data_IF_741240356331
#
_entry.id   IF_741240356331
#
_cell.length_a   1.000
_cell.length_b   1.000
_cell.length_c   1.000
_cell.angle_alpha   90.00
_cell.angle_beta   90.00
_cell.angle_gamma   90.00
#
_symmetry.space_group_name_H-M   'P 1'
#
loop_
_entity.id
_entity.type
_entity.pdbx_description
1 polymer ?
#
# COMPACT_ATOMS: atom_id res chain seq x y z
N UNK A 1 -37.07 70.36 12.73
CA UNK A 1 -37.71 68.71 12.71
C UNK A 1 -37.04 67.29 12.18
N UNK A 2 -36.08 66.57 12.63
CA UNK A 2 -35.39 65.84 11.02
C UNK A 2 -35.99 64.23 11.60
N UNK A 3 -36.58 63.60 10.48
CA UNK A 3 -36.81 62.35 10.55
C UNK A 3 -35.82 61.59 10.35
N UNK A 4 -35.74 60.79 11.86
CA UNK A 4 -34.91 59.70 11.63
C UNK A 4 -35.54 58.00 10.30
N UNK A 5 -34.75 57.26 9.69
CA UNK A 5 -35.25 56.65 8.58
C UNK A 5 -35.51 55.23 10.17
N UNK A 6 -36.92 55.03 9.65
CA UNK A 6 -37.10 53.71 10.69
C UNK A 6 -37.31 52.60 9.66
N UNK A 7 -35.54 51.41 9.89
CA UNK A 7 -35.96 50.78 9.11
C UNK A 7 -36.39 49.06 9.95
N UNK A 8 -37.84 48.89 9.24
CA UNK A 8 -38.49 47.58 10.02
C UNK A 8 -37.83 46.33 9.44
N UNK A 9 -37.10 45.75 9.58
CA UNK A 9 -36.17 44.44 9.75
C UNK A 9 -37.17 43.87 10.07
N UNK A 10 -37.92 42.96 9.10
CA UNK A 10 -39.09 41.83 9.81
C UNK A 10 -38.05 40.53 10.02
N UNK A 11 -38.25 40.75 11.30
CA UNK A 11 -37.66 39.57 12.28
C UNK A 11 -37.53 38.59 11.86
N UNK A 12 -38.90 38.07 11.38
CA UNK A 12 -39.10 36.91 10.20
C UNK A 12 -38.38 36.00 9.47
N UNK A 13 -37.97 37.14 8.51
CA UNK A 13 -36.67 37.05 7.05
C UNK A 13 -35.52 36.89 7.83
N UNK A 14 -35.10 37.29 8.34
CA UNK A 14 -33.48 37.31 9.01
C UNK A 14 -33.32 35.86 9.81
N UNK A 15 -34.09 35.69 10.82
CA UNK A 15 -34.12 34.61 11.81
C UNK A 15 -35.03 33.51 10.85
N UNK A 16 -35.75 33.26 9.61
CA UNK A 16 -35.35 32.17 8.92
C UNK A 16 -34.12 31.81 8.32
N UNK A 17 -33.18 33.00 7.67
CA UNK A 17 -32.49 32.96 6.67
C UNK A 17 -31.20 32.39 7.88
N UNK A 18 -31.03 33.17 8.89
CA UNK A 18 -30.13 32.19 10.32
C UNK A 18 -30.25 30.71 10.27
N UNK A 19 -31.76 30.66 10.67
CA UNK A 19 -32.47 29.21 10.88
C UNK A 19 -31.53 28.16 9.74
N UNK A 20 -32.24 28.79 8.32
CA UNK A 20 -31.50 28.08 6.84
C UNK A 20 -29.77 27.55 6.64
N UNK A 21 -28.46 28.56 7.43
CA UNK A 21 -27.33 28.77 7.61
C UNK A 21 -27.16 27.59 8.71
N UNK A 22 -27.87 27.82 9.99
CA UNK A 22 -27.79 26.69 11.07
C UNK A 22 -28.04 25.67 10.71
N UNK A 23 -29.30 25.16 9.91
CA UNK A 23 -29.37 23.98 9.51
C UNK A 23 -28.84 23.57 8.41
N UNK A 24 -28.11 23.95 7.64
CA UNK A 24 -26.90 23.72 6.94
C UNK A 24 -25.85 23.52 7.38
N UNK A 25 -25.22 24.29 8.15
CA UNK A 25 -24.08 23.76 9.10
C UNK A 25 -24.45 22.45 10.05
N UNK A 26 -25.38 22.34 10.54
CA UNK A 26 -25.65 20.96 11.72
C UNK A 26 -26.02 19.82 10.25
N UNK A 27 -26.63 20.00 8.98
CA UNK A 27 -26.47 19.18 7.96
C UNK A 27 -25.60 18.68 7.72
N UNK A 28 -24.31 19.90 7.38
CA UNK A 28 -22.76 19.50 6.97
C UNK A 28 -21.99 18.60 8.51
N UNK A 29 -22.51 19.14 9.34
CA UNK A 29 -21.46 18.70 10.89
C UNK A 29 -22.03 16.86 10.80
N UNK A 30 -23.21 16.48 11.13
CA UNK A 30 -23.91 15.31 10.57
C UNK A 30 -23.66 15.03 9.42
N UNK A 31 -23.29 15.29 8.47
CA UNK A 31 -22.94 14.72 7.42
C UNK A 31 -21.53 14.09 7.39
N UNK A 32 -20.41 14.66 8.06
CA UNK A 32 -19.23 14.94 8.50
C UNK A 32 -19.21 13.82 9.69
N UNK A 33 -20.37 14.00 10.43
CA UNK A 33 -20.61 12.78 11.59
C UNK A 33 -20.86 11.46 11.19
N UNK A 34 -21.82 11.26 10.19
CA UNK A 34 -21.86 10.00 9.58
C UNK A 34 -20.90 9.55 8.21
N UNK A 35 -19.87 10.60 7.56
CA UNK A 35 -19.27 10.43 7.14
C UNK A 35 -17.72 9.62 8.31
N UNK A 36 -17.58 10.40 9.03
CA UNK A 36 -17.09 9.39 10.07
C UNK A 36 -17.49 7.79 10.37
N UNK A 37 -18.94 8.03 10.61
CA UNK A 37 -19.43 6.64 11.12
C UNK A 37 -19.33 5.76 10.43
N UNK A 38 -19.22 5.72 9.06
CA UNK A 38 -19.59 5.43 7.73
C UNK A 38 -18.32 5.68 6.76
N UNK A 39 -16.92 6.13 7.10
CA UNK A 39 -15.62 6.40 5.68
C UNK A 39 -15.87 5.12 5.28
N UNK A 40 -16.06 5.33 4.13
CA UNK A 40 -16.78 4.05 2.87
C UNK A 40 -15.36 4.11 2.87
N UNK A 41 -14.75 2.55 3.07
CA UNK A 41 -13.51 1.23 2.57
C UNK A 41 -12.98 2.40 1.53
N UNK A 42 -11.91 3.25 2.01
CA UNK A 42 -10.95 4.05 1.01
C UNK A 42 -10.45 2.48 0.14
N UNK A 43 -10.50 2.64 -1.11
CA UNK A 43 -9.47 1.68 -2.36
C UNK A 43 -8.41 2.29 -2.05
N UNK A 44 -7.39 0.89 -1.71
CA UNK A 44 -5.87 1.11 -1.89
C UNK A 44 -5.17 1.94 -3.07
N UNK A 45 -4.34 2.40 -2.85
CA UNK A 45 -3.86 2.91 -4.09
C UNK A 45 -3.19 2.34 -5.50
N UNK A 46 -2.64 1.34 -4.92
CA UNK A 46 -2.59 0.77 -6.02
C UNK A 46 -2.53 -1.27 -5.74
N UNK A 47 -2.16 -2.05 -6.93
CA UNK A 47 -1.95 -3.69 -6.63
C UNK A 47 -0.78 -3.84 -6.00
N UNK A 48 -0.64 -5.45 -5.35
CA UNK A 48 0.08 -5.47 -4.39
C UNK A 48 -0.11 -6.96 -3.88
N UNK A 49 1.11 -7.91 -4.40
CA UNK A 49 1.41 -9.22 -3.63
C UNK A 49 0.59 -9.37 -2.19
N UNK A 50 0.00 -10.26 -1.91
CA UNK A 50 -0.19 -10.45 -0.14
C UNK A 50 -1.47 -9.41 0.38
N UNK A 51 -1.23 -8.62 -0.47
CA UNK A 51 -2.64 -7.06 0.06
C UNK A 51 -3.95 -7.47 0.77
N UNK A 52 -4.01 -7.60 1.73
CA UNK A 52 -5.03 -8.37 3.07
C UNK A 52 -6.67 -7.07 2.50
N UNK A 53 -7.22 -7.07 1.39
CA UNK A 53 -7.80 -6.03 1.53
C UNK A 53 -9.53 -7.35 1.66
N UNK A 54 -9.47 -8.50 1.55
CA UNK A 54 -10.81 -9.34 2.49
C UNK A 54 -10.62 -9.46 3.71
N UNK A 55 -9.28 -9.16 4.29
CA UNK A 55 -9.49 -9.83 5.97
C UNK A 55 -8.88 -8.40 6.87
N UNK A 56 -9.36 -7.45 5.98
CA UNK A 56 -9.19 -5.87 6.78
C UNK A 56 -9.60 -5.62 7.37
N UNK A 57 -11.18 -5.69 7.40
CA UNK A 57 -12.27 -5.54 8.62
C UNK A 57 -11.91 -6.31 9.97
N UNK A 58 -11.83 -7.62 9.67
CA UNK A 58 -11.38 -8.65 10.79
C UNK A 58 -10.38 -8.50 11.71
N UNK A 59 -9.12 -8.01 10.81
CA UNK A 59 -7.49 -7.75 11.34
C UNK A 59 -8.14 -6.44 11.85
N UNK A 60 -8.49 -5.16 11.56
CA UNK A 60 -9.00 -4.28 12.15
C UNK A 60 -9.98 -4.33 14.01
N UNK A 61 -11.38 -5.08 13.44
CA UNK A 61 -11.74 -5.45 14.27
C UNK A 61 -10.66 -6.19 15.44
N UNK A 62 -9.72 -7.21 15.31
CA UNK A 62 -9.55 -8.01 16.26
C UNK A 62 -7.90 -7.12 17.18
N UNK A 63 -7.62 -5.95 16.77
CA UNK A 63 -6.99 -5.30 17.05
C UNK A 63 -7.13 -4.00 17.32
N UNK A 64 -8.21 -3.41 16.78
CA UNK A 64 -8.74 -1.97 17.32
C UNK A 64 -10.26 -2.13 17.60
N UNK A 65 -11.04 -2.74 17.58
CA UNK A 65 -12.43 -2.96 17.55
C UNK A 65 -13.38 -2.11 18.83
N UNK A 66 -12.46 -2.42 20.27
CA UNK A 66 -12.83 -1.59 21.19
C UNK A 66 -12.03 -0.47 21.75
N UNK A 67 -11.49 0.22 20.38
CA UNK A 67 -10.53 1.23 20.92
C UNK A 67 -9.47 1.48 21.98
N UNK A 68 -8.89 -0.10 21.99
CA UNK A 68 -7.98 0.21 23.54
C UNK A 68 -6.33 0.42 23.00
N UNK A 69 -5.74 0.18 21.47
CA UNK A 69 -4.53 0.51 21.43
C UNK A 69 -4.68 2.15 21.37
N UNK A 70 -3.77 2.63 21.44
CA UNK A 70 -3.42 3.87 21.33
C UNK A 70 -2.07 4.23 20.03
N UNK A 71 -1.73 3.53 19.88
CA UNK A 71 -0.30 3.16 18.89
C UNK A 71 -0.85 1.80 18.49
N UNK A 72 -0.20 2.32 16.55
CA UNK A 72 -0.66 1.38 15.78
C UNK A 72 0.96 0.83 14.56
N UNK A 73 1.37 -0.57 14.55
CA UNK A 73 2.78 -0.04 13.90
C UNK A 73 2.36 -1.49 12.64
N UNK A 74 3.05 -0.79 11.43
CA UNK A 74 3.04 -2.09 10.42
C UNK A 74 4.16 -2.27 9.63
N UNK A 75 4.79 -3.11 10.29
CA UNK A 75 6.84 -3.11 9.93
C UNK A 75 6.86 -3.03 8.33
N UNK A 76 5.67 -3.74 7.81
CA UNK A 76 5.59 -4.48 6.33
C UNK A 76 4.54 -3.82 5.68
N UNK A 77 4.47 -2.45 5.15
CA UNK A 77 3.30 -1.85 5.13
C UNK A 77 2.37 -2.31 3.75
N UNK A 78 3.08 -2.85 3.03
CA UNK A 78 2.74 -2.92 1.63
C UNK A 78 1.63 -2.31 0.96
N UNK A 79 0.69 -2.20 0.33
CA UNK A 79 -0.49 -1.58 0.26
C UNK A 79 -0.90 -0.91 0.75
N UNK A 80 -1.01 -0.96 2.29
CA UNK A 80 -1.79 -0.60 3.51
C UNK A 80 -2.96 -1.23 3.42
N UNK A 81 -3.57 -2.20 3.41
CA UNK A 81 -4.99 -2.40 2.88
C UNK A 81 -5.69 -2.39 4.09
N UNK A 82 -4.97 -2.59 5.19
CA UNK A 82 -5.78 -2.47 6.27
C UNK A 82 -6.31 -1.33 7.19
N UNK A 83 -5.22 -0.27 7.09
CA UNK A 83 -5.55 1.34 7.39
C UNK A 83 -7.04 1.79 6.53
N UNK A 84 -6.78 1.75 5.38
CA UNK A 84 -7.56 2.21 4.16
C UNK A 84 -9.17 1.60 4.80
N UNK A 85 -9.13 0.42 5.46
CA UNK A 85 -10.52 0.03 5.78
C UNK A 85 -10.94 0.86 6.79
N UNK A 86 -10.17 1.47 7.76
CA UNK A 86 -10.75 1.85 8.94
C UNK A 86 -10.05 2.98 9.35
N UNK A 87 -10.48 4.50 10.10
CA UNK A 87 -9.95 5.18 10.45
C UNK A 87 -9.13 5.17 11.81
N UNK A 88 -8.33 5.34 12.10
CA UNK A 88 -7.32 4.97 13.35
C UNK A 88 -7.12 6.33 14.40
N UNK A 89 -8.18 7.32 14.37
CA UNK A 89 -8.51 8.60 14.89
C UNK A 89 -7.90 8.56 16.34
N UNK A 90 -6.76 9.62 16.72
CA UNK A 90 -6.31 9.80 17.70
C UNK A 90 -5.01 8.72 18.08
N UNK A 91 -5.18 7.76 17.30
CA UNK A 91 -4.50 6.77 17.21
C UNK A 91 -2.64 7.21 16.93
N UNK A 92 -1.32 6.88 16.95
CA UNK A 92 -0.09 7.45 17.02
C UNK A 92 0.19 5.99 15.92
N UNK A 93 0.07 6.66 14.66
CA UNK A 93 0.35 5.31 13.18
C UNK A 93 1.94 5.22 12.91
N UNK A 94 2.60 3.97 12.92
CA UNK A 94 4.13 3.66 12.37
C UNK A 94 3.79 2.98 10.99
N UNK A 95 4.60 3.23 10.20
CA UNK A 95 4.26 2.82 8.56
C UNK A 95 5.75 2.70 8.29
N UNK A 96 6.24 1.15 8.31
CA UNK A 96 7.68 1.22 7.66
C UNK A 96 7.55 -0.13 6.12
N UNK A 97 8.20 0.25 5.04
CA UNK A 97 8.42 -0.57 4.28
C UNK A 97 11.04 -1.03 4.31
N UNK A 98 10.84 -1.94 3.61
CA UNK A 98 12.07 -1.74 3.18
C UNK A 98 12.33 -1.42 2.14
N UNK A 99 11.45 -1.18 0.60
CA UNK A 99 11.11 -0.47 -0.26
C UNK A 99 11.43 0.80 -0.58
N UNK A 100 12.45 1.58 -0.30
CA UNK A 100 12.49 2.96 -1.06
C UNK A 100 11.89 3.50 -1.60
N UNK A 101 11.40 2.72 -2.66
CA UNK A 101 10.32 3.17 -4.01
C UNK A 101 8.74 3.21 -3.21
N UNK A 102 8.21 2.29 -2.33
CA UNK A 102 6.90 2.36 -1.82
C UNK A 102 7.22 2.99 -0.60
N UNK A 103 7.93 3.31 -0.13
CA UNK A 103 8.75 4.41 0.67
C UNK A 103 8.19 5.76 0.81
N UNK A 104 8.32 6.14 -0.90
CA UNK A 104 8.55 7.70 -1.34
C UNK A 104 7.43 7.63 -1.82
N UNK A 105 5.95 6.80 -2.45
CA UNK A 105 5.18 6.96 -2.82
C UNK A 105 4.21 7.09 -1.21
N UNK A 106 4.57 5.88 -0.68
CA UNK A 106 3.71 6.46 0.88
C UNK A 106 3.72 8.20 1.06
N UNK A 107 4.88 8.81 1.39
CA UNK A 107 5.39 9.97 1.75
C UNK A 107 4.69 10.95 0.34
N UNK A 108 4.28 11.10 -0.64
CA UNK A 108 4.01 11.37 -1.68
C UNK A 108 2.28 11.56 -1.39
N UNK A 109 1.87 10.42 -1.27
CA UNK A 109 0.50 10.31 -0.90
C UNK A 109 0.00 11.23 0.34
N UNK A 110 1.06 11.09 1.57
CA UNK A 110 0.72 11.92 2.34
C UNK A 110 1.15 13.12 2.14
N UNK A 111 2.38 14.00 1.36
CA UNK A 111 2.53 15.00 1.67
C UNK A 111 1.94 16.09 0.46
N UNK A 112 2.30 15.15 -0.77
CA UNK A 112 1.89 16.10 -2.05
C UNK A 112 1.12 14.95 -3.12
N UNK A 113 -0.23 15.03 -1.83
CA UNK A 113 -1.71 14.02 -2.83
C UNK A 113 -2.17 15.06 -4.54
N UNK A 114 -1.53 15.95 -4.54
CA UNK A 114 -2.83 16.66 -5.29
C UNK A 114 -1.23 16.63 -6.51
N UNK A 115 -0.25 16.98 -6.32
CA UNK A 115 0.87 17.15 -7.48
C UNK A 115 1.04 15.63 -8.08
N UNK A 116 0.79 14.21 -7.10
CA UNK A 116 0.76 13.11 -7.56
C UNK A 116 -0.04 12.86 -7.98
N UNK A 117 -1.12 13.34 -7.79
CA UNK A 117 -2.66 12.61 -8.73
C UNK A 117 -2.30 13.21 -10.09
N UNK A 118 -1.53 14.47 -10.66
CA UNK A 118 -1.96 15.35 -11.62
C UNK A 118 -0.35 14.81 -12.29
N UNK A 119 0.47 14.19 -11.73
CA UNK A 119 1.71 13.73 -12.24
C UNK A 119 1.58 11.96 -12.40
N UNK A 120 0.62 11.27 -12.21
CA UNK A 120 -0.08 9.74 -12.69
C UNK A 120 -0.77 9.93 -13.80
N UNK A 121 -0.34 9.94 -15.11
CA UNK A 121 -0.53 9.87 -16.11
C UNK A 121 -1.84 8.83 -16.49
N UNK A 122 -1.74 7.56 -15.88
CA UNK A 122 -2.42 6.39 -16.13
C UNK A 122 -2.87 5.86 -17.55
N UNK A 123 -1.53 6.00 -18.49
CA UNK A 123 -1.24 5.55 -19.47
C UNK A 123 -0.73 4.09 -19.84
N UNK A 124 -1.24 3.21 -20.01
CA UNK A 124 -0.99 1.59 -20.16
C UNK A 124 -0.60 1.38 -22.05
N UNK A 125 0.46 1.53 -21.64
CA UNK A 125 1.84 1.02 -23.21
C UNK A 125 2.79 0.02 -22.77
N UNK A 126 3.67 -0.53 -23.75
CA UNK A 126 4.84 -0.89 -23.38
C UNK A 126 6.38 -0.17 -23.03
N UNK A 127 6.56 0.85 -24.22
CA UNK A 127 6.70 1.94 -24.02
C UNK A 127 6.90 2.77 -22.85
N UNK A 128 6.17 3.05 -22.34
CA UNK A 128 6.01 4.02 -21.14
C UNK A 128 6.29 2.79 -19.86
N UNK A 129 5.83 1.70 -19.70
CA UNK A 129 6.43 0.90 -18.66
C UNK A 129 7.93 0.85 -18.93
N UNK A 130 8.84 0.93 -19.76
CA UNK A 130 10.10 0.48 -20.11
C UNK A 130 10.68 2.26 -19.60
N UNK A 131 10.29 2.78 -19.96
CA UNK A 131 10.52 4.68 -19.45
C UNK A 131 10.06 4.75 -18.60
N UNK A 132 9.26 4.37 -17.67
CA UNK A 132 9.19 4.59 -16.24
C UNK A 132 9.66 3.40 -15.25
N UNK A 133 10.45 2.31 -15.71
CA UNK A 133 11.26 1.56 -15.02
C UNK A 133 12.95 1.74 -15.09
N UNK A 134 13.25 2.15 -16.32
CA UNK A 134 14.27 2.97 -16.41
C UNK A 134 14.68 4.32 -15.59
N UNK A 135 13.45 5.04 -15.66
CA UNK A 135 13.75 6.41 -14.76
C UNK A 135 13.38 5.96 -13.51
N UNK A 136 12.82 5.08 -12.88
CA UNK A 136 13.22 4.77 -11.40
C UNK A 136 14.43 4.33 -10.95
N UNK A 137 14.80 3.15 -11.77
CA UNK A 137 16.25 2.81 -11.62
C UNK A 137 17.38 3.76 -11.72
N UNK A 138 17.46 4.74 -12.54
CA UNK A 138 18.21 5.81 -12.67
C UNK A 138 18.34 7.05 -11.40
N UNK A 139 16.88 7.18 -10.88
CA UNK A 139 16.67 8.51 -9.82
C UNK A 139 16.80 7.76 -8.69
N UNK A 140 16.80 6.37 -8.33
CA UNK A 140 16.81 5.56 -7.41
C UNK A 140 17.53 6.26 -6.39
N UNK A 141 18.66 6.03 -6.04
CA UNK A 141 19.93 6.39 -5.47
C UNK A 141 19.89 7.48 -4.97
N UNK A 142 19.90 8.64 -5.57
CA UNK A 142 19.45 10.16 -5.50
C UNK A 142 18.29 10.87 -4.90
N UNK A 143 17.31 9.86 -5.34
CA UNK A 143 15.99 9.53 -4.44
C UNK A 143 15.99 9.23 -3.00
N UNK A 144 16.87 8.21 -2.80
CA UNK A 144 16.93 7.65 -1.66
C UNK A 144 18.02 8.06 -0.53
N UNK A 145 18.87 8.94 -0.73
CA UNK A 145 19.48 9.78 -0.41
C UNK A 145 18.78 10.71 0.01
N UNK A 146 18.40 11.45 -0.27
CA UNK A 146 16.95 12.72 0.05
C UNK A 146 16.06 11.90 1.01
N UNK A 147 15.48 11.06 0.86
CA UNK A 147 14.84 10.31 1.64
C UNK A 147 15.34 10.20 2.67
N UNK A 148 16.66 9.92 3.14
CA UNK A 148 16.93 10.05 4.49
C UNK A 148 17.57 11.05 4.91
N UNK A 149 18.14 12.26 4.01
CA UNK A 149 18.40 13.33 4.67
C UNK A 149 17.18 14.53 4.74
N UNK A 150 16.10 13.89 4.41
CA UNK A 150 15.00 14.85 5.02
C UNK A 150 13.74 14.20 5.21
N UNK A 151 13.21 14.24 6.43
CA UNK A 151 11.81 13.56 6.49
C UNK A 151 10.43 13.80 6.06
N UNK A 152 10.46 14.73 5.89
CA UNK A 152 9.37 15.44 4.49
C UNK A 152 9.85 15.38 2.79
N UNK A 153 10.67 14.86 2.62
CA UNK A 153 10.80 15.19 1.42
C UNK A 153 10.45 13.44 0.67
N UNK A 154 9.51 13.65 -0.97
CA UNK A 154 9.78 12.83 -1.73
C UNK A 154 9.24 13.47 -3.28
N UNK A 155 9.84 11.98 -3.74
CA UNK A 155 10.17 12.32 -5.44
C UNK A 155 9.02 12.20 -5.92
N UNK A 156 7.60 13.43 -6.32
CA UNK A 156 6.36 13.11 -7.07
C UNK A 156 6.59 12.37 -8.35
N UNK A 157 7.45 12.73 -9.13
CA UNK A 157 8.16 12.40 -10.48
C UNK A 157 7.91 11.05 -10.47
N UNK A 158 8.90 10.26 -9.55
CA UNK A 158 9.42 8.69 -9.25
C UNK A 158 8.57 8.19 -8.74
N UNK A 159 7.41 8.91 -7.91
CA UNK A 159 6.36 7.87 -6.86
C UNK A 159 5.59 7.92 -8.46
N UNK A 160 5.02 8.75 -9.22
CA UNK A 160 3.90 8.92 -10.75
C UNK A 160 4.30 7.53 -11.41
N UNK A 161 5.63 7.47 -11.54
CA UNK A 161 6.19 6.38 -13.00
C UNK A 161 5.93 5.13 -11.98
N UNK A 162 6.50 5.53 -10.84
CA UNK A 162 6.18 3.79 -9.56
C UNK A 162 4.82 3.86 -9.84
N UNK A 163 4.10 4.28 -9.24
CA UNK A 163 2.14 4.27 -9.45
C UNK A 163 1.90 3.77 -10.85
N UNK A 164 2.26 4.35 -11.93
CA UNK A 164 1.39 3.98 -13.21
C UNK A 164 2.07 3.21 -13.34
N UNK A 165 3.93 2.18 -13.00
CA UNK A 165 4.58 1.10 -13.33
C UNK A 165 3.78 0.10 -12.64
N UNK A 166 3.41 -0.10 -11.31
CA UNK A 166 2.78 -1.02 -10.40
C UNK A 166 0.96 -1.04 -10.98
N UNK A 167 0.80 -0.11 -11.82
CA UNK A 167 -0.80 -0.38 -12.16
C UNK A 167 -0.73 -1.34 -13.39
N UNK A 168 0.77 -1.75 -14.27
CA UNK A 168 0.96 -1.88 -15.57
C UNK A 168 1.75 -3.67 -15.78
N UNK A 169 2.31 -2.95 -14.46
CA UNK A 169 4.24 -4.63 -14.40
C UNK A 169 3.04 -5.88 -14.15
N UNK A 170 4.03 -7.03 -14.90
CA UNK A 170 3.71 -8.51 -14.84
C UNK A 170 5.16 -8.85 -14.57
N UNK A 171 4.96 -9.38 -13.60
CA UNK A 171 6.01 -9.92 -12.74
C UNK A 171 6.44 -9.74 -11.57
N UNK A 172 7.73 -9.54 -11.06
CA UNK A 172 8.70 -9.17 -9.87
C UNK A 172 9.48 -7.95 -9.88
N UNK A 173 9.52 -7.43 -8.37
CA UNK A 173 10.44 -6.38 -8.58
C UNK A 173 10.23 -5.34 -9.58
N UNK A 174 9.12 -4.25 -9.83
CA UNK A 174 8.66 -2.93 -10.58
C UNK A 174 10.22 -2.39 -10.24
N UNK A 175 10.51 -1.49 -11.27
CA UNK A 175 11.68 -0.38 -10.93
C UNK A 175 13.05 -0.91 -10.47
N UNK A 176 13.16 -2.23 -10.59
CA UNK A 176 14.27 -3.18 -9.37
C UNK A 176 14.84 -4.21 -10.76
N UNK A 177 14.23 -4.46 -11.98
CA UNK A 177 14.86 -5.83 -12.64
C UNK A 177 15.64 -5.81 -13.22
N UNK A 178 17.08 -5.87 -13.23
CA UNK A 178 18.60 -6.06 -13.69
C UNK A 178 18.24 -6.97 -14.90
N UNK A 179 18.63 -6.76 -16.26
CA UNK A 179 18.58 -7.21 -17.36
C UNK A 179 20.10 -7.05 -18.26
N UNK A 180 20.08 -6.77 -19.46
CA UNK A 180 21.33 -6.00 -20.35
C UNK A 180 20.90 -4.89 -20.88
N UNK A 181 20.17 -3.93 -20.84
CA UNK A 181 20.39 -2.66 -21.42
C UNK A 181 20.27 -1.48 -20.57
N UNK A 182 20.86 -0.17 -21.45
CA UNK A 182 20.91 0.64 -20.51
C UNK A 182 20.86 1.77 -21.43
N UNK A 183 20.83 2.93 -20.52
CA UNK A 183 20.65 4.36 -21.66
C UNK A 183 21.84 5.25 -21.62
N UNK A 184 22.16 5.38 -23.07
CA UNK A 184 23.42 6.45 -23.31
C UNK A 184 22.85 7.62 -23.89
N UNK A 185 23.49 8.43 -24.23
CA UNK A 185 23.10 9.92 -24.91
C UNK A 185 23.53 9.07 -26.71
N UNK A 186 22.27 9.59 -26.97
CA UNK A 186 22.78 10.00 -28.44
C UNK A 186 23.50 10.94 -29.09
N UNK A 187 24.05 11.35 -30.02
CA UNK A 187 24.31 12.09 -30.94
C UNK A 187 23.71 14.18 -30.92
N UNK A 188 22.47 13.95 -30.61
CA UNK A 188 21.78 15.00 -30.38
C UNK A 188 21.69 15.33 -28.73
N UNK A 189 22.17 14.37 -27.79
CA UNK A 189 22.12 14.49 -26.57
C UNK A 189 20.51 13.84 -26.13
N UNK A 190 20.26 13.15 -26.57
CA UNK A 190 18.56 12.42 -26.24
C UNK A 190 19.36 10.92 -25.56
N UNK A 191 18.26 10.22 -24.71
CA UNK A 191 18.50 9.30 -24.01
C UNK A 191 18.00 8.33 -24.90
N UNK A 192 18.62 7.11 -24.88
CA UNK A 192 18.59 5.94 -26.52
C UNK A 192 19.14 4.47 -25.37
N UNK A 193 18.04 4.14 -25.79
CA UNK A 193 18.14 2.77 -25.29
C UNK A 193 19.45 1.32 -26.53
N UNK A 194 20.42 1.25 -25.60
CA UNK A 194 21.29 0.17 -26.06
C UNK A 194 21.59 -1.43 -25.02
N UNK A 195 21.59 -1.84 -25.62
CA UNK A 195 22.22 -3.35 -25.03
C UNK A 195 23.42 -3.94 -24.43
N UNK A 196 23.96 -3.46 -23.32
CA UNK A 196 25.62 -3.99 -22.39
C UNK A 196 25.53 -5.37 -22.95
N UNK A 197 26.85 -5.55 -23.07
CA UNK A 197 27.75 -6.38 -22.83
C UNK A 197 27.82 -6.77 -21.35
N UNK A 198 27.37 -5.78 -20.01
CA UNK A 198 27.58 -6.28 -18.71
C UNK A 198 26.15 -6.40 -18.29
N UNK A 199 25.53 -6.47 -16.84
CA UNK A 199 24.40 -6.01 -15.98
C UNK A 199 24.14 -4.56 -16.29
N UNK A 200 22.66 -5.00 -16.89
CA UNK A 200 21.79 -3.64 -17.29
C UNK A 200 20.55 -3.84 -16.92
N UNK A 201 19.44 -3.33 -17.61
CA UNK A 201 18.18 -3.06 -16.96
C UNK A 201 17.60 -4.50 -17.81
N UNK A 202 16.24 -4.58 -17.46
CA UNK A 202 15.35 -5.81 -18.38
C UNK A 202 14.31 -5.31 -19.06
N UNK A 203 14.79 -4.46 -19.92
CA UNK A 203 14.02 -3.41 -20.73
C UNK A 203 13.86 -4.58 -22.26
N UNK A 204 13.27 -5.42 -22.39
CA UNK A 204 13.21 -6.46 -23.59
C UNK A 204 12.75 -5.22 -24.19
N UNK A 205 13.78 -4.88 -25.66
CA UNK A 205 12.87 -4.22 -27.11
C UNK A 205 11.77 -5.03 -27.23
N UNK A 206 10.62 -4.56 -27.62
CA UNK A 206 9.39 -5.23 -27.93
C UNK A 206 9.62 -6.27 -29.12
N UNK A 207 9.84 -7.40 -28.57
CA UNK A 207 9.83 -8.82 -28.91
C UNK A 207 8.33 -9.50 -29.72
N UNK A 208 7.71 -8.57 -30.53
CA UNK A 208 6.99 -8.57 -31.25
C UNK A 208 7.13 -9.89 -32.52
N UNK A 209 8.62 -9.54 -32.49
CA UNK A 209 9.47 -10.78 -33.49
C UNK A 209 10.51 -11.22 -32.74
N UNK A 210 10.68 -12.83 -33.08
CA UNK A 210 11.32 -13.99 -32.49
C UNK A 210 12.43 -13.72 -32.61
N UNK A 211 13.39 -14.74 -31.34
CA UNK A 211 13.19 -15.98 -31.15
C UNK A 211 13.76 -15.94 -30.04
N UNK A 212 13.20 -16.73 -28.96
CA UNK A 212 13.19 -17.31 -27.41
C UNK A 212 13.83 -16.34 -26.88
N UNK A 213 13.63 -16.75 -25.26
CA UNK A 213 14.09 -16.12 -24.03
C UNK A 213 12.37 -15.48 -23.83
N UNK A 214 12.46 -15.42 -22.31
CA UNK A 214 12.34 -15.71 -21.46
C UNK A 214 11.43 -16.39 -20.53
N UNK A 215 11.78 -16.74 -19.28
CA UNK A 215 10.95 -17.45 -18.65
C UNK A 215 9.61 -16.67 -17.71
N UNK A 216 9.01 -16.11 -18.19
CA UNK A 216 7.89 -15.66 -17.63
C UNK A 216 6.18 -16.19 -19.12
N UNK A 217 5.53 -16.55 -18.48
CA UNK A 217 4.36 -17.06 -19.11
C UNK A 217 3.77 -15.85 -20.07
N UNK A 218 3.78 -16.22 -21.39
CA UNK A 218 3.11 -15.81 -22.73
C UNK A 218 1.93 -15.75 -22.35
N UNK A 219 1.24 -14.33 -22.70
CA UNK A 219 0.27 -14.19 -22.67
C UNK A 219 -0.02 -14.75 -24.35
N UNK A 220 -0.77 -15.88 -24.68
CA UNK A 220 -1.15 -16.23 -25.76
C UNK A 220 -1.98 -15.47 -26.83
N UNK A 221 -1.08 -15.37 -28.20
CA UNK A 221 -1.80 -14.34 -29.19
C UNK A 221 -2.14 -15.81 -29.59
N UNK A 222 -3.85 -15.85 -29.94
CA UNK A 222 -3.93 -17.03 -31.20
C UNK A 222 -3.76 -16.44 -32.65
N UNK A 223 -2.46 -17.17 -33.07
CA UNK A 223 -1.95 -16.82 -34.55
C UNK A 223 -2.80 -17.29 -35.52
N UNK A 224 -3.98 -17.10 -35.89
CA UNK A 224 -4.72 -17.14 -37.47
C UNK A 224 -5.87 -16.21 -37.39
N UNK A 225 -6.22 -15.28 -36.81
CA UNK A 225 -7.54 -14.28 -37.14
C UNK A 225 -6.93 -13.07 -36.74
N UNK A 226 -6.96 -12.37 -38.24
CA UNK A 226 -6.45 -10.84 -38.67
C UNK A 226 -7.84 -9.52 -38.09
N UNK A 227 -7.33 -8.97 -37.70
CA UNK A 227 -7.81 -7.57 -37.09
C UNK A 227 -9.07 -7.65 -37.05
N UNK A 228 -9.75 -8.03 -36.16
CA UNK A 228 -10.94 -8.17 -35.46
C UNK A 228 -11.34 -7.03 -34.12
N UNK A 229 -11.53 -6.47 -33.65
CA UNK A 229 -11.66 -5.79 -32.30
C UNK A 229 -12.00 -7.26 -31.45
N UNK A 230 -10.99 -7.50 -30.56
CA UNK A 230 -10.93 -8.14 -29.15
C UNK A 230 -9.80 -7.41 -28.74
N UNK A 231 -10.49 -6.90 -27.40
CA UNK A 231 -9.54 -6.37 -26.30
C UNK A 231 -9.14 -7.03 -25.24
N UNK A 232 -7.59 -6.85 -25.53
CA UNK A 232 -6.96 -7.18 -24.52
C UNK A 232 -7.50 -7.41 -23.22
N UNK A 233 -7.73 -7.91 -22.08
CA UNK A 233 -8.34 -8.14 -20.98
C UNK A 233 -7.46 -7.91 -19.86
N UNK A 234 -6.82 -6.83 -20.13
CA UNK A 234 -6.35 -5.47 -19.09
C UNK A 234 -7.24 -6.29 -17.61
N UNK A 235 -6.11 -6.10 -16.86
CA UNK A 235 -7.00 -6.94 -15.54
C UNK A 235 -8.11 -6.02 -15.00
N UNK A 236 -8.66 -6.62 -15.56
CA UNK A 236 -10.44 -5.90 -14.34
C UNK A 236 -10.38 -4.92 -14.15
N UNK A 237 -9.67 -3.64 -14.93
CA UNK A 237 -10.08 -2.47 -14.58
C UNK A 237 -10.23 -2.11 -12.93
N UNK A 238 -8.70 -1.93 -12.59
CA UNK A 238 -8.57 -1.38 -11.44
C UNK A 238 -7.51 -0.38 -11.14
N UNK A 239 -6.78 0.37 -12.55
CA UNK A 239 -5.90 1.35 -12.62
C UNK A 239 -6.61 2.44 -12.07
N UNK A 240 -5.45 3.46 -11.38
CA UNK A 240 -5.61 4.74 -10.42
C UNK A 240 -6.65 5.81 -11.34
N UNK A 241 -6.60 5.68 -12.58
CA UNK A 241 -7.66 6.42 -13.58
C UNK A 241 -8.81 5.81 -13.60
N UNK A 242 -9.20 4.92 -12.90
CA UNK A 242 -10.74 4.19 -13.17
C UNK A 242 -11.27 4.07 -12.03
N UNK A 243 -11.49 5.31 -11.01
CA UNK A 243 -12.18 5.19 -10.25
C UNK A 243 -13.27 6.12 -10.61
N UNK A 244 -14.97 6.23 -9.86
CA UNK A 244 -16.02 6.85 -9.44
C UNK A 244 -15.48 8.33 -9.23
N UNK A 245 -15.16 8.41 -8.13
CA UNK A 245 -13.99 9.83 -7.29
C UNK A 245 -12.99 10.27 -8.36
N UNK A 246 -13.00 11.32 -8.47
CA UNK A 246 -11.96 12.17 -8.77
C UNK A 246 -10.17 11.99 -8.15
N UNK A 247 -9.73 11.83 -9.23
CA UNK A 247 -8.64 10.88 -8.45
C UNK A 247 -8.01 11.99 -7.43
N UNK A 248 -7.74 13.27 -7.75
CA UNK A 248 -7.05 14.25 -6.60
C UNK A 248 -8.00 14.05 -5.30
N UNK A 249 -9.49 14.01 -5.66
CA UNK A 249 -10.05 13.89 -4.25
C UNK A 249 -10.07 12.40 -3.69
N UNK A 250 -9.68 11.26 -4.18
CA UNK A 250 -9.78 10.17 -3.87
C UNK A 250 -8.11 10.26 -2.94
N UNK A 251 -7.36 10.72 -3.87
CA UNK A 251 -5.64 11.18 -2.74
C UNK A 251 -5.62 11.91 -1.86
N UNK A 252 -6.71 12.66 -1.94
CA UNK A 252 -6.77 13.68 -0.66
C UNK A 252 -7.21 12.77 0.03
N UNK A 253 -8.42 11.64 0.07
CA UNK A 253 -9.09 11.07 1.36
C UNK A 253 -7.71 9.97 2.12
N UNK A 254 -6.89 9.53 0.77
CA UNK A 254 -5.85 8.99 1.33
C UNK A 254 -4.98 9.58 2.10
N UNK A 255 -4.66 11.16 1.92
CA UNK A 255 -3.67 11.96 2.52
C UNK A 255 -4.47 12.15 4.02
N UNK A 256 -5.47 12.58 4.26
CA UNK A 256 -6.36 12.31 5.22
C UNK A 256 -6.15 11.54 6.28
N UNK A 257 -5.92 10.14 5.63
CA UNK A 257 -6.56 8.67 6.26
C UNK A 257 -4.47 8.70 6.88
N UNK A 258 -3.63 9.20 6.20
CA UNK A 258 -2.56 8.65 6.64
C UNK A 258 -1.31 10.34 7.64
N UNK A 259 -2.79 11.27 7.47
CA UNK A 259 -2.34 12.63 8.24
C UNK A 259 -1.28 12.16 9.87
N UNK A 260 -1.73 11.09 10.71
CA UNK A 260 -1.43 10.58 11.90
C UNK A 260 -0.07 10.16 11.54
N UNK A 261 0.07 9.33 10.27
CA UNK A 261 1.21 8.26 10.36
C UNK A 261 2.74 9.11 10.21
N UNK A 262 3.78 8.21 10.92
CA UNK A 262 4.81 8.59 10.47
C UNK A 262 5.34 7.20 9.21
N UNK A 263 5.73 7.71 8.60
CA UNK A 263 6.18 6.43 7.29
C UNK A 263 7.77 6.41 6.89
N UNK A 264 8.45 5.45 7.39
CA UNK A 264 9.67 4.85 7.27
C UNK A 264 10.86 4.18 6.27
N UNK A 265 11.51 4.38 5.98
CA UNK A 265 11.93 3.03 5.13
C UNK A 265 13.11 2.62 6.28
N UNK A 266 13.26 1.00 6.31
CA UNK A 266 14.29 0.61 6.95
C UNK A 266 13.57 -0.61 7.12
N UNK A 267 14.72 -1.58 7.72
CA UNK A 267 14.72 -3.22 8.27
C UNK A 267 14.38 -2.97 9.64
N UNK A 268 13.18 -4.08 9.32
CA UNK A 268 11.80 -4.27 10.46
C UNK A 268 12.37 -4.67 11.94
N UNK A 269 13.54 -5.20 12.23
CA UNK A 269 14.13 -5.95 13.48
C UNK A 269 14.18 -4.41 14.06
N UNK A 270 15.13 -3.47 13.45
CA UNK A 270 15.36 -2.19 14.13
C UNK A 270 14.33 -1.62 14.20
N UNK A 271 13.14 -1.22 13.23
CA UNK A 271 11.58 -0.51 13.89
C UNK A 271 11.67 -1.20 14.91
N UNK A 272 10.98 -2.39 15.45
CA UNK A 272 10.73 -3.00 16.21
C UNK A 272 11.41 -2.33 17.92
N UNK A 273 12.92 -2.50 17.65
CA UNK A 273 13.79 -2.22 18.55
C UNK A 273 13.91 -1.10 18.75
N UNK A 274 13.28 -0.04 17.86
CA UNK A 274 13.72 1.20 18.31
C UNK A 274 12.22 1.96 18.84
N UNK A 275 11.33 1.50 19.00
CA UNK A 275 10.12 2.00 18.94
C UNK A 275 9.44 1.91 20.38
N UNK A 276 9.49 2.63 21.15
CA UNK A 276 8.54 2.34 22.88
C UNK A 276 7.63 1.71 22.84
N UNK A 277 7.35 0.21 21.86
CA UNK A 277 6.23 -0.51 22.10
C UNK A 277 6.02 -0.75 23.36
N UNK A 278 6.61 -0.93 24.54
CA UNK A 278 6.54 -1.18 26.35
C UNK A 278 5.99 -0.53 26.75
N UNK A 279 5.53 1.26 26.36
CA UNK A 279 5.75 1.85 27.22
C UNK A 279 3.95 2.51 26.60
N UNK A 280 3.54 2.07 25.56
CA UNK A 280 2.01 2.19 25.25
C UNK A 280 1.20 0.96 24.69
N UNK A 281 -0.10 1.50 24.46
CA UNK A 281 -0.94 0.34 24.52
C UNK A 281 -0.83 0.22 22.80
N UNK A 282 0.15 -0.89 22.37
CA UNK A 282 0.20 -1.03 21.11
C UNK A 282 -0.02 -2.18 20.47
N UNK A 283 -0.98 -1.76 18.92
CA UNK A 283 -1.52 -2.82 18.28
C UNK A 283 0.00 -2.70 17.04
N UNK A 284 0.14 -4.01 16.42
CA UNK A 284 1.03 -4.50 15.83
C UNK A 284 0.42 -5.51 15.13
N UNK A 285 0.23 -4.84 13.38
CA UNK A 285 0.47 -5.71 12.36
C UNK A 285 2.18 -6.34 11.64
N UNK A 286 1.83 -7.81 11.75
CA UNK A 286 2.67 -8.51 10.71
C UNK A 286 2.52 -8.66 9.66
N UNK A 287 2.94 -8.64 8.47
CA UNK A 287 2.30 -9.10 7.16
C UNK A 287 4.13 -9.55 6.06
N UNK A 288 4.60 -10.27 7.12
CA UNK A 288 5.96 -10.67 6.05
C UNK A 288 5.89 -11.20 4.65
N UNK A 289 6.72 -11.51 3.62
CA UNK A 289 6.78 -12.49 2.74
C UNK A 289 6.86 -13.77 3.38
N UNK A 290 5.88 -14.28 2.76
CA UNK A 290 5.82 -15.91 3.18
C UNK A 290 6.72 -16.71 2.46
N UNK A 291 7.20 -18.24 3.16
CA UNK A 291 8.38 -19.17 3.01
C UNK A 291 7.78 -20.10 1.69
N UNK A 292 6.70 -19.80 1.56
CA UNK A 292 5.84 -20.81 0.28
C UNK A 292 5.60 -19.77 -1.08
N UNK A 293 5.76 -18.31 -0.56
CA UNK A 293 6.08 -17.50 -1.85
C UNK A 293 7.24 -18.14 -2.54
N UNK A 294 7.04 -19.15 -3.23
CA UNK A 294 8.31 -20.50 -4.28
C UNK A 294 9.13 -19.13 -4.73
N UNK A 295 10.21 -20.10 -5.32
CA UNK A 295 11.28 -19.45 -5.75
C UNK A 295 11.06 -19.33 -7.53
N UNK A 296 10.18 -18.62 -7.98
CA UNK A 296 9.14 -18.46 -9.19
C UNK A 296 9.15 -17.41 -9.47
N UNK A 297 9.86 -16.11 -8.83
CA UNK A 297 9.95 -14.65 -8.99
C UNK A 297 10.41 -13.70 -7.83
N UNK A 298 11.26 -13.67 -7.71
CA UNK A 298 11.32 -12.20 -7.96
C UNK A 298 11.08 -11.39 -6.80
N UNK A 299 10.83 -11.76 -5.65
CA UNK A 299 10.47 -10.87 -4.69
C UNK A 299 11.44 -9.96 -4.28
N UNK A 300 11.24 -8.88 -2.91
CA UNK A 300 12.47 -7.86 -2.78
C UNK A 300 12.99 -9.26 -1.78
N UNK A 301 14.53 -9.07 -1.69
CA UNK A 301 15.10 -10.26 -1.33
C UNK A 301 15.36 -9.59 0.05
N UNK A 302 14.30 -9.88 1.22
CA UNK A 302 14.57 -9.73 2.34
C UNK A 302 15.89 -10.36 2.88
N UNK A 303 17.34 -10.32 2.80
CA UNK A 303 18.08 -10.81 3.11
C UNK A 303 18.52 -10.64 4.92
N UNK A 304 18.23 -11.62 5.68
CA UNK A 304 18.12 -11.88 6.90
C UNK A 304 19.73 -12.72 6.77
N UNK A 305 20.51 -11.88 7.65
CA UNK A 305 22.16 -12.83 7.74
C UNK A 305 22.05 -14.52 7.95
N UNK A 306 21.18 -14.87 8.68
CA UNK A 306 20.79 -16.18 9.75
C UNK A 306 19.80 -17.45 8.60
N UNK A 307 20.14 -17.02 7.18
CA UNK A 307 19.83 -17.97 6.57
C UNK A 307 18.08 -18.50 6.51
N UNK A 308 17.48 -17.90 7.24
CA UNK A 308 16.13 -18.00 8.05
C UNK A 308 15.50 -17.11 7.51
N UNK A 309 14.52 -17.34 6.69
CA UNK A 309 13.17 -16.65 5.80
C UNK A 309 12.20 -15.46 7.35
N UNK A 310 12.35 -14.15 6.51
CA UNK A 310 11.69 -13.05 7.18
C UNK A 310 10.56 -13.58 7.44
N UNK A 311 9.20 -14.33 7.64
CA UNK A 311 8.39 -14.74 8.39
C UNK A 311 8.95 -15.57 9.66
N UNK A 312 9.65 -16.42 9.71
CA UNK A 312 10.10 -16.92 10.24
C UNK A 312 11.18 -16.24 11.81
N UNK A 313 11.70 -15.05 10.83
CA UNK A 313 12.26 -13.77 11.55
C UNK A 313 11.64 -13.36 12.30
N UNK A 314 9.89 -12.86 12.17
CA UNK A 314 9.14 -12.28 12.78
C UNK A 314 8.73 -13.38 14.36
N UNK A 315 8.64 -14.70 13.72
CA UNK A 315 8.11 -15.52 14.75
C UNK A 315 8.95 -15.89 15.75
N UNK A 316 10.77 -15.82 15.64
CA UNK A 316 11.64 -15.70 16.29
C UNK A 316 11.49 -14.39 17.51
N UNK A 317 11.44 -13.44 16.92
CA UNK A 317 11.32 -11.89 17.49
C UNK A 317 10.12 -11.91 18.45
N UNK A 318 9.12 -12.39 18.28
CA UNK A 318 7.73 -12.81 18.96
C UNK A 318 8.21 -13.08 20.01
N UNK A 319 8.64 -14.40 19.61
CA UNK A 319 9.09 -15.43 20.97
C UNK A 319 9.80 -14.53 22.44
N UNK A 320 11.26 -14.86 21.31
CA UNK A 320 12.01 -13.24 22.00
C UNK A 320 11.49 -12.66 22.78
N UNK A 321 10.94 -11.85 22.59
CA UNK A 321 9.96 -10.70 23.35
C UNK A 321 8.78 -10.59 23.63
N UNK A 322 8.34 -11.69 24.33
CA UNK A 322 6.81 -12.29 24.66
C UNK A 322 7.00 -11.77 25.80
N UNK A 323 7.73 -11.19 26.86
CA UNK A 323 7.48 -10.85 28.30
C UNK A 323 7.59 -9.51 28.18
N UNK A 324 8.04 -8.33 27.17
CA UNK A 324 8.17 -7.27 26.96
C UNK A 324 6.55 -6.94 25.96
N UNK A 325 5.80 -7.71 25.37
CA UNK A 325 4.71 -7.61 24.62
C UNK A 325 3.77 -7.93 25.70
N UNK A 326 4.02 -7.91 26.68
CA UNK A 326 2.40 -8.01 27.44
C UNK A 326 1.04 -6.56 27.37
N UNK A 327 1.85 -5.82 27.02
CA UNK A 327 1.05 -4.89 26.47
C UNK A 327 0.97 -4.53 25.30
N UNK A 328 0.35 -5.28 24.34
CA UNK A 328 0.75 -5.27 23.00
C UNK A 328 -0.30 -6.30 22.42
N UNK A 329 -1.12 -5.37 21.30
CA UNK A 329 -1.95 -6.99 20.42
C UNK A 329 -1.05 -7.35 19.29
N UNK A 330 -1.09 -8.05 18.89
CA UNK A 330 -0.20 -8.91 18.19
C UNK A 330 -1.36 -9.46 17.11
N UNK A 331 -0.94 -8.79 15.58
CA UNK A 331 -1.34 -10.17 14.66
C UNK A 331 -0.02 -10.47 13.46
N UNK A 332 -0.14 -11.44 13.28
CA UNK A 332 0.79 -11.95 12.54
C UNK A 332 0.27 -12.86 11.54
N UNK A 333 0.19 -12.36 10.11
CA UNK A 333 -0.08 -12.95 8.36
C UNK A 333 0.60 -14.10 8.21
N UNK A 334 0.26 -14.98 7.98
CA UNK A 334 1.28 -16.12 7.11
C UNK A 334 -0.01 -17.51 6.39
N UNK A 335 1.04 -18.38 6.32
CA UNK A 335 -0.04 -19.83 5.17
C UNK A 335 0.41 -21.24 5.99
N UNK A 336 -0.49 -21.65 6.16
CA UNK A 336 -0.33 -23.40 6.73
C UNK A 336 -0.06 -22.98 8.18
N UNK A 337 1.36 -23.59 8.78
CA UNK A 337 1.68 -23.79 10.11
C UNK A 337 2.93 -22.78 10.20
N UNK A 338 2.49 -22.00 9.70
CA UNK A 338 4.03 -20.95 9.55
C UNK A 338 4.43 -20.47 11.07
N UNK A 339 3.56 -20.00 12.22
CA UNK A 339 3.01 -19.71 13.21
C UNK A 339 2.39 -20.34 14.20
N UNK A 340 2.41 -21.73 13.88
CA UNK A 340 1.94 -22.23 15.22
C UNK A 340 2.58 -22.09 16.13
N UNK A 341 3.90 -22.43 16.28
CA UNK A 341 5.18 -22.11 17.24
C UNK A 341 4.36 -20.58 18.68
N UNK A 342 3.35 -19.99 18.01
CA UNK A 342 2.91 -18.88 18.79
C UNK A 342 1.73 -19.31 19.28
N UNK A 343 1.03 -20.39 19.15
CA UNK A 343 -0.04 -20.97 19.76
C UNK A 343 0.52 -20.87 20.92
N UNK A 344 1.56 -21.69 21.48
CA UNK A 344 2.01 -22.08 23.09
C UNK A 344 2.18 -20.94 24.10
N UNK A 345 2.12 -19.21 23.21
CA UNK A 345 2.20 -18.19 23.76
C UNK A 345 1.06 -17.69 23.84
N UNK A 346 0.06 -18.43 23.69
CA UNK A 346 -1.36 -17.97 24.32
C UNK A 346 -1.58 -17.22 22.96
N UNK A 347 -1.42 -17.38 21.18
CA UNK A 347 -2.24 -16.44 20.24
C UNK A 347 -3.13 -17.89 19.63
N UNK A 348 -4.29 -16.99 19.32
CA UNK A 348 -5.08 -18.35 18.33
C UNK A 348 -4.93 -18.09 17.13
N UNK A 349 -5.20 -18.96 16.26
CA UNK A 349 -5.47 -18.97 15.10
C UNK A 349 -6.94 -19.60 14.24
N UNK A 350 -6.62 -18.05 13.44
CA UNK A 350 -7.98 -17.96 12.68
C UNK A 350 -7.71 -18.10 11.15
N UNK A 351 -8.45 -18.25 10.26
CA UNK A 351 -8.64 -17.91 8.36
C UNK A 351 -8.82 -16.69 8.28
N UNK A 352 -7.98 -16.55 7.15
CA UNK A 352 -7.92 -14.89 7.05
C UNK A 352 -9.52 -14.47 6.40
N UNK A 353 -10.05 -15.45 5.29
CA UNK A 353 -10.99 -15.43 4.80
C UNK A 353 -12.10 -16.18 5.48
N UNK A 354 -13.35 -15.73 5.77
CA UNK A 354 -14.67 -16.51 6.09
C UNK A 354 -15.13 -17.16 5.00
N UNK A 355 -14.67 -18.24 4.57
CA UNK A 355 -15.26 -18.67 3.12
C UNK A 355 -16.94 -19.31 2.93
N UNK A 356 -17.27 -17.70 2.47
CA UNK A 356 -18.90 -18.30 1.79
C UNK A 356 -18.87 -18.19 0.42
N UNK A 357 -18.83 -19.01 -0.42
CA UNK A 357 -18.86 -19.73 -1.87
C UNK A 357 -17.17 -19.18 -2.24
N UNK A 358 -16.58 -19.84 -3.06
CA UNK A 358 -16.80 -21.21 -4.24
C UNK A 358 -16.19 -21.92 -4.43
N UNK A 359 -16.63 -23.30 -5.08
CA UNK A 359 -15.94 -24.51 -5.72
C UNK A 359 -14.48 -24.96 -4.90
N UNK A 360 -14.97 -26.07 -3.69
CA UNK A 360 -14.07 -27.31 -3.30
C UNK A 360 -13.23 -27.46 -4.54
N UNK A 361 -12.28 -27.54 -4.40
CA UNK A 361 -11.00 -28.67 -4.22
C UNK A 361 -10.16 -28.49 -2.93
N UNK A 362 -9.83 -29.52 -3.15
CA UNK A 362 -8.91 -29.34 -1.80
C UNK A 362 -7.75 -28.80 -1.54
N UNK A 363 -8.15 -27.93 -1.40
CA UNK A 363 -6.31 -26.72 -1.43
C UNK A 363 -5.88 -26.97 -0.02
N UNK A 364 -4.45 -27.73 -0.38
CA UNK A 364 -3.93 -27.97 0.51
C UNK A 364 -3.36 -26.89 2.09
N UNK A 365 -3.48 -27.41 3.23
CA UNK A 365 -3.62 -26.38 4.74
C UNK A 365 -2.65 -25.58 4.52
N UNK A 366 -1.09 -26.50 3.54
CA UNK A 366 0.16 -25.44 3.89
C UNK A 366 -0.75 -24.23 2.97
N UNK A 367 -0.66 -24.04 1.88
CA UNK A 367 -1.34 -23.02 1.12
C UNK A 367 -2.31 -21.68 1.74
N UNK A 368 -3.04 -22.24 2.46
CA UNK A 368 -4.20 -21.30 3.35
C UNK A 368 -4.00 -20.54 4.22
N UNK A 369 -4.17 -19.37 3.75
CA UNK A 369 -3.70 -18.39 4.72
C UNK A 369 -4.57 -18.12 6.03
N UNK A 370 -4.07 -17.58 7.06
CA UNK A 370 -4.20 -17.29 8.62
C UNK A 370 -3.80 -16.01 9.11
N UNK A 371 -4.45 -15.75 10.41
CA UNK A 371 -3.97 -15.19 11.13
C UNK A 371 -3.83 -15.69 12.67
N UNK A 372 -2.69 -15.46 12.75
CA UNK A 372 -1.98 -15.55 14.28
C UNK A 372 -2.57 -14.50 14.93
N UNK A 373 -3.28 -14.47 16.36
CA UNK A 373 -3.66 -13.34 16.90
C UNK A 373 -3.22 -13.52 18.23
N UNK A 374 -3.07 -12.07 19.18
CA UNK A 374 -2.58 -12.31 20.11
C UNK A 374 -3.43 -11.15 21.42
N UNK A 375 -4.66 -11.32 21.74
CA UNK A 375 -5.54 -9.96 21.88
C UNK A 375 -4.76 -10.11 23.28
N UNK A 376 -4.55 -8.67 24.38
CA UNK A 376 -4.08 -8.65 25.52
C UNK A 376 -4.07 -9.39 26.52
N UNK A 377 -4.27 -10.35 27.38
CA UNK A 377 -4.22 -10.69 28.70
C UNK A 377 -5.06 -10.15 29.69
N UNK A 378 -6.56 -10.32 29.64
CA UNK A 378 -7.56 -8.87 30.58
C UNK A 378 -7.10 -9.67 32.07
N UNK A 379 -6.39 -9.19 32.99
CA UNK A 379 -6.61 -9.26 34.45
C UNK A 379 -7.76 -8.84 34.85
#
# INVERSE_FOLDING_TARGET
MATRPFFVIHKNKLYTWMKKIYIFILKREKLMIKRSEFIGKIKKPFPWAGSKVKAAPLIMELLHGDKWANQHIEPFVGSNACLMHMPLDGVRVILNDFDGKLTNVWRCLKYKPIELADAVTGITNSIAITGWDLAIQKGYDAMLDRLHADVEYCDVKLGAYYLDLMANWVGDNPGGCKGPWVTIKDEDGYDILVKSTTEGVRGKQAQYMGDRGVSCQQTHYPADRGVACQQTQYSSGQGVACQQTPRESWFSDISERLSNAKILSHDWKKIMNMYNITSKKTAIMFDPPYNTSGNNGGGIEYINADNNTVSGGVRRWIVENIEALKNTRILVCGRGTEHDELLQYGFQKIKSVNVKSLNKKLADESTQEFLWYKRNNEK
#
